data_IF_207054459265
#
_entry.id   IF_207054459265
#
_cell.length_a   1.000
_cell.length_b   1.000
_cell.length_c   1.000
_cell.angle_alpha   90.00
_cell.angle_beta   90.00
_cell.angle_gamma   90.00
#
_symmetry.space_group_name_H-M   'P 1'
#
loop_
_entity.id
_entity.type
_entity.pdbx_description
1 polymer ?
#
# COMPACT_ATOMS: atom_id res chain seq x y z
N UNK A 1 -11.17 -2.78 -12.96
CA UNK A 1 -9.78 -3.61 -12.69
C UNK A 1 -8.99 -2.56 -11.77
N UNK A 2 -9.99 -2.39 -10.77
CA UNK A 2 -9.19 -2.60 -9.56
C UNK A 2 -7.98 -2.92 -8.95
N UNK A 3 -6.73 -2.94 -9.66
CA UNK A 3 -5.87 -3.75 -8.88
C UNK A 3 -5.33 -3.42 -7.79
N UNK A 4 -5.09 -3.54 -6.36
CA UNK A 4 -4.58 -3.05 -5.56
C UNK A 4 -3.65 -2.54 -5.45
N UNK A 5 -3.80 -0.87 -5.51
CA UNK A 5 -3.02 0.12 -5.69
C UNK A 5 -2.01 0.05 -4.85
N UNK A 6 -0.74 -0.55 -4.74
CA UNK A 6 0.33 -0.65 -3.36
C UNK A 6 0.36 0.53 -2.49
N UNK A 7 0.72 0.58 -1.28
CA UNK A 7 0.45 1.99 -0.39
C UNK A 7 1.67 2.78 -1.24
N UNK A 8 1.39 4.05 -1.43
CA UNK A 8 2.23 4.91 -2.24
C UNK A 8 2.49 6.00 -1.54
N UNK A 9 3.82 6.98 -1.79
CA UNK A 9 4.05 8.10 -1.45
C UNK A 9 3.63 8.89 -2.37
N UNK A 10 2.88 10.27 -2.26
CA UNK A 10 3.02 11.53 -3.37
C UNK A 10 3.10 12.50 -2.17
N UNK A 11 3.29 14.04 -3.21
CA UNK A 11 3.13 15.19 -2.78
C UNK A 11 2.14 15.79 -2.99
N UNK A 12 1.46 16.77 -2.42
CA UNK A 12 0.78 17.66 -2.75
C UNK A 12 1.19 19.09 -3.53
N UNK A 13 0.56 19.73 -4.57
CA UNK A 13 1.09 21.05 -5.01
C UNK A 13 1.26 22.13 -3.98
N UNK A 14 0.07 22.26 -2.89
CA UNK A 14 0.08 23.41 -2.20
C UNK A 14 0.23 22.82 -0.57
N UNK A 15 0.55 21.85 -0.21
CA UNK A 15 1.00 21.15 1.44
C UNK A 15 2.24 20.96 1.50
N UNK A 16 2.88 21.30 2.40
CA UNK A 16 3.88 20.81 3.06
C UNK A 16 3.85 20.32 3.98
N UNK A 17 4.62 19.02 3.20
CA UNK A 17 4.14 17.79 3.71
C UNK A 17 4.49 16.27 2.80
N UNK A 18 4.76 15.26 3.36
CA UNK A 18 4.47 14.05 2.04
C UNK A 18 3.40 13.27 2.35
N UNK A 19 2.07 12.38 1.98
CA UNK A 19 1.33 11.74 1.99
C UNK A 19 1.59 10.23 1.55
N UNK A 20 1.00 9.27 2.43
CA UNK A 20 1.15 8.09 1.98
C UNK A 20 -0.35 7.50 1.42
N UNK A 21 -0.41 7.16 0.53
CA UNK A 21 -1.99 6.74 0.71
C UNK A 21 -2.21 5.21 0.29
N UNK A 22 -3.39 4.58 0.41
CA UNK A 22 -3.46 2.87 0.31
C UNK A 22 -5.28 3.19 0.66
N UNK A 23 -5.48 1.89 -0.35
CA UNK A 23 -6.62 1.12 0.15
C UNK A 23 -7.07 0.44 1.28
N UNK A 24 -8.30 0.38 1.79
CA UNK A 24 -8.51 -0.18 2.73
C UNK A 24 -9.63 -0.60 2.91
N UNK A 25 -10.49 -2.18 2.51
CA UNK A 25 -11.83 -2.63 2.82
C UNK A 25 -12.67 -1.65 1.27
N UNK A 26 -11.72 -1.51 0.44
CA UNK A 26 -12.00 -0.70 -0.83
C UNK A 26 -12.34 0.86 -0.68
N UNK A 27 -11.78 1.57 0.19
CA UNK A 27 -12.01 3.05 0.40
C UNK A 27 -10.73 3.38 0.37
N UNK A 28 -10.68 4.84 0.01
CA UNK A 28 -8.89 5.79 -0.25
C UNK A 28 -8.95 6.14 0.96
N UNK A 29 -7.61 5.47 1.57
CA UNK A 29 -7.16 6.15 3.06
C UNK A 29 -5.86 7.00 2.79
N UNK A 30 -5.18 7.91 3.61
CA UNK A 30 -4.35 8.53 3.34
C UNK A 30 -3.80 9.04 4.93
N UNK A 31 -2.22 9.35 4.93
CA UNK A 31 -1.73 9.73 6.21
C UNK A 31 -0.59 11.29 5.55
N UNK A 32 -0.83 12.11 6.19
CA UNK A 32 0.56 13.20 6.13
C UNK A 32 1.55 12.74 6.77
N UNK A 33 2.90 12.97 6.74
CA UNK A 33 3.71 13.10 7.29
C UNK A 33 4.64 14.14 7.00
N UNK A 34 5.54 14.64 7.89
CA UNK A 34 6.83 15.86 7.62
C UNK A 34 7.40 15.88 6.57
N UNK A 35 8.07 14.49 6.82
CA UNK A 35 9.17 14.46 5.61
C UNK A 35 9.12 13.19 4.86
N UNK A 36 9.99 13.20 3.82
CA UNK A 36 10.37 11.75 2.59
C UNK A 36 10.24 10.92 3.21
N UNK A 37 11.55 10.29 4.22
CA UNK A 37 11.87 9.45 4.99
C UNK A 37 10.95 8.52 5.57
N UNK A 38 10.28 9.85 6.58
CA UNK A 38 8.95 9.36 7.26
C UNK A 38 8.13 8.71 6.97
N UNK A 39 7.39 9.56 5.06
CA UNK A 39 6.37 8.61 4.65
C UNK A 39 6.69 7.83 3.55
N UNK A 40 8.13 7.55 3.17
CA UNK A 40 9.07 5.92 3.02
C UNK A 40 8.89 5.00 4.07
N UNK A 41 9.04 5.11 4.99
CA UNK A 41 9.50 4.06 6.18
C UNK A 41 7.73 3.53 6.42
N UNK A 42 6.98 4.86 7.34
CA UNK A 42 5.78 4.38 7.19
C UNK A 42 5.25 3.79 5.97
N UNK A 43 5.17 4.12 4.92
CA UNK A 43 4.83 3.17 3.07
C UNK A 43 5.39 1.52 3.45
N UNK A 44 6.50 1.14 4.05
CA UNK A 44 7.08 -0.13 4.11
C UNK A 44 5.99 -0.75 5.32
N UNK A 45 6.14 -0.08 6.40
CA UNK A 45 5.19 -0.90 7.73
C UNK A 45 3.75 -1.20 6.97
N UNK A 46 3.24 0.12 6.48
CA UNK A 46 1.70 0.08 6.38
C UNK A 46 1.32 -1.01 5.32
N UNK A 47 2.58 -1.39 3.89
CA UNK A 47 2.55 -2.36 3.39
C UNK A 47 2.37 -3.65 3.86
N UNK A 48 3.44 -4.17 5.09
CA UNK A 48 3.50 -4.89 5.58
C UNK A 48 2.50 -5.28 6.47
N UNK A 49 1.55 -4.49 6.99
CA UNK A 49 0.51 -4.40 7.61
C UNK A 49 -0.64 -5.44 7.02
N UNK A 50 -0.70 -4.64 5.78
CA UNK A 50 -2.07 -5.21 4.57
C UNK A 50 -1.91 -6.38 4.43
N UNK A 51 -0.65 -6.67 3.97
CA UNK A 51 -0.06 -7.93 3.81
C UNK A 51 -0.46 -9.17 4.94
N UNK A 52 -0.42 -8.66 5.90
CA UNK A 52 -0.34 -9.46 7.19
C UNK A 52 -1.94 -9.44 7.53
N UNK A 53 -2.92 -8.71 7.06
CA UNK A 53 -4.23 -8.84 7.40
C UNK A 53 -5.19 -9.22 6.39
N UNK A 54 -3.96 -9.23 4.90
CA UNK A 54 -4.63 -10.17 4.16
C UNK A 54 -4.70 -11.89 4.25
N UNK A 55 -3.24 -12.37 5.12
CA UNK A 55 -2.86 -13.19 5.49
C UNK A 55 -3.73 -13.75 6.13
N UNK A 56 -4.53 -12.94 7.24
CA UNK A 56 -5.05 -13.32 8.64
C UNK A 56 -6.46 -13.50 8.64
N UNK A 57 -7.29 -12.91 6.95
CA UNK A 57 -8.42 -12.78 6.36
C UNK A 57 -8.83 -11.34 7.06
N UNK A 58 -8.35 -10.74 7.77
CA UNK A 58 -8.89 -9.89 8.03
C UNK A 58 -9.74 -8.74 7.09
N UNK A 59 -9.30 -8.29 6.11
CA UNK A 59 -8.92 -7.80 4.81
C UNK A 59 -9.60 -9.01 3.66
N UNK A 60 -10.26 -8.43 3.26
CA UNK A 60 -10.86 -9.70 2.32
C UNK A 60 -10.50 -8.70 0.53
N UNK A 61 -9.70 -9.54 0.31
CA UNK A 61 -9.11 -9.12 -1.48
C UNK A 61 -9.67 -9.89 -2.37
N UNK A 62 -9.53 -9.32 -3.39
CA UNK A 62 -10.09 -10.32 -4.72
C UNK A 62 -9.01 -11.30 -5.35
N UNK A 63 -9.33 -12.67 -5.24
CA UNK A 63 -8.67 -13.90 -5.96
C UNK A 63 -7.80 -13.43 -6.42
N UNK A 64 -7.92 -13.05 -8.02
CA UNK A 64 -7.15 -11.79 -9.02
C UNK A 64 -5.92 -11.39 -8.60
N UNK A 65 -6.16 -10.80 -7.46
CA UNK A 65 -4.97 -9.45 -7.28
C UNK A 65 -3.50 -10.42 -6.26
N UNK A 66 -4.40 -11.30 -5.73
CA UNK A 66 -3.35 -12.39 -4.93
C UNK A 66 -2.42 -12.95 -5.73
N UNK A 67 -3.31 -13.38 -6.85
CA UNK A 67 -1.98 -14.32 -8.23
C UNK A 67 -1.34 -13.18 -8.42
N UNK A 68 -1.75 -12.13 -8.80
CA UNK A 68 -0.83 -10.78 -9.45
C UNK A 68 0.31 -10.43 -8.68
N UNK A 69 -0.03 -10.32 -7.16
CA UNK A 69 1.39 -10.23 -6.26
C UNK A 69 1.91 -11.09 -6.23
N UNK A 70 1.46 -12.16 -5.88
CA UNK A 70 2.62 -13.80 -5.80
C UNK A 70 3.62 -13.38 -7.56
N UNK A 71 2.96 -13.44 -8.18
CA UNK A 71 3.71 -13.12 -9.74
C UNK A 71 4.53 -12.30 -9.80
N UNK A 72 4.17 -11.48 -9.14
CA UNK A 72 5.62 -9.93 -9.03
C UNK A 72 6.31 -10.59 -8.16
N UNK A 73 5.91 -10.86 -6.63
CA UNK A 73 6.79 -11.32 -5.92
C UNK A 73 8.06 -12.78 -6.59
N UNK A 74 7.42 -13.67 -7.44
CA UNK A 74 7.97 -14.59 -7.54
C UNK A 74 9.17 -14.20 -9.17
N UNK A 75 8.77 -13.28 -9.69
CA UNK A 75 9.51 -12.74 -10.11
C UNK A 75 10.87 -11.93 -10.44
N UNK A 76 11.01 -11.71 -9.02
CA UNK A 76 12.11 -10.74 -7.96
C UNK A 76 12.58 -11.81 -7.78
N UNK A 77 12.35 -13.18 -7.09
CA UNK A 77 13.31 -14.11 -6.27
C UNK A 77 14.13 -14.59 -7.28
N UNK A 78 14.60 -14.43 -8.52
CA UNK A 78 15.29 -15.29 -9.32
C UNK A 78 16.10 -17.06 -8.97
#
# INVERSE_FOLDING_TARGET
MDVMKKVWVYKRKSIKGWWVGWYESGKRKAKALPTKNLAEHYCQLKYSQLNSDVFTGIVTIDWKQMIEEYRESKKVQG
#
